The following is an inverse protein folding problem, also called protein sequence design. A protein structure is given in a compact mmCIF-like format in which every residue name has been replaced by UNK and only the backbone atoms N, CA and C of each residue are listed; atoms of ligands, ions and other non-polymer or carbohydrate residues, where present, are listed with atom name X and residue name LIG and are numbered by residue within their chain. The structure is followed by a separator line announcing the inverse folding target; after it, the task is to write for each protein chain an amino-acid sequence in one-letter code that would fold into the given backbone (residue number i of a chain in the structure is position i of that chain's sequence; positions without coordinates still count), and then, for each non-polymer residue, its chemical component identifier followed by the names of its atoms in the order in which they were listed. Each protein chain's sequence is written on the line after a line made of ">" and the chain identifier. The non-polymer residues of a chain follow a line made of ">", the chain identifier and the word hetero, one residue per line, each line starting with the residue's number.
data_IF_308909436718
#
_entry.id   IF_308909436718
#
_cell.length_a   1.000
_cell.length_b   1.000
_cell.length_c   1.000
_cell.angle_alpha   90.00
_cell.angle_beta   90.00
_cell.angle_gamma   90.00
#
_symmetry.space_group_name_H-M   'P 1'
#
loop_
_entity.id
_entity.type
_entity.pdbx_description
1 polymer ?
#
# COMPACT_ATOMS: atom_id res chain seq x y z
N UNK A 1 11.88 12.08 -1.10
CA UNK A 1 10.84 12.51 -2.81
C UNK A 1 11.06 13.56 -3.27
N UNK A 2 12.11 14.30 -2.63
CA UNK A 2 12.29 15.88 -3.88
C UNK A 2 13.54 15.00 -4.50
N UNK A 3 14.28 14.26 -4.38
CA UNK A 3 15.48 14.39 -5.30
C UNK A 3 15.15 13.24 -6.22
N UNK A 4 13.90 12.63 -6.78
CA UNK A 4 13.35 11.08 -7.23
C UNK A 4 13.72 12.00 -8.98
N UNK A 5 12.70 12.76 -9.12
CA UNK A 5 12.76 13.61 -10.66
C UNK A 5 14.29 13.35 -11.30
N UNK A 6 15.12 13.73 -10.57
CA UNK A 6 16.70 13.41 -11.02
C UNK A 6 17.10 12.22 -11.72
N UNK A 7 16.26 11.24 -11.55
CA UNK A 7 16.35 9.82 -12.49
C UNK A 7 15.35 9.17 -12.55
N UNK A 8 14.03 9.69 -12.32
CA UNK A 8 12.37 9.38 -12.92
C UNK A 8 11.78 11.00 -13.17
N UNK A 9 11.99 12.14 -14.13
CA UNK A 9 11.28 13.14 -14.65
C UNK A 9 10.07 12.81 -14.56
N UNK A 10 9.27 11.89 -14.74
CA UNK A 10 8.25 11.29 -14.72
C UNK A 10 7.16 12.00 -12.75
N UNK A 11 8.44 11.74 -11.87
CA UNK A 11 8.06 11.81 -10.78
C UNK A 11 7.68 13.13 -10.60
N UNK A 12 8.16 14.68 -11.42
CA UNK A 12 8.17 14.91 -10.68
C UNK A 12 7.20 16.15 -12.25
N UNK A 13 7.26 16.11 -13.48
CA UNK A 13 7.32 16.38 -14.50
C UNK A 13 5.05 15.59 -15.24
N UNK A 14 5.07 14.51 -14.44
CA UNK A 14 3.80 13.60 -14.40
C UNK A 14 2.23 14.43 -14.08
N UNK A 15 1.49 14.83 -14.35
CA UNK A 15 0.14 15.19 -14.10
C UNK A 15 -0.87 14.20 -13.25
N UNK A 16 -0.56 12.91 -13.38
CA UNK A 16 -1.10 12.16 -12.66
C UNK A 16 -0.62 11.52 -11.34
N UNK A 17 0.39 12.24 -10.88
CA UNK A 17 1.08 12.07 -9.93
C UNK A 17 0.65 11.07 -8.32
N UNK A 18 0.59 10.46 -7.58
CA UNK A 18 0.29 10.14 -6.43
C UNK A 18 1.29 10.13 -4.91
N UNK A 19 0.92 10.27 -3.80
CA UNK A 19 -0.55 10.56 -3.68
C UNK A 19 -1.11 12.00 -3.51
N UNK A 20 -2.38 12.09 -3.56
CA UNK A 20 -3.00 13.35 -3.56
C UNK A 20 -3.87 13.49 -2.02
N UNK A 21 -4.30 14.74 -1.86
CA UNK A 21 -4.76 15.28 -0.67
C UNK A 21 -6.33 14.90 -1.40
N UNK A 22 -7.24 14.04 -0.46
CA UNK A 22 -8.69 13.79 -0.97
C UNK A 22 -9.54 14.97 -0.51
N UNK A 23 -9.48 15.83 -0.40
CA UNK A 23 -10.61 16.99 -0.29
C UNK A 23 -12.08 16.48 -0.21
N UNK A 24 -12.65 15.62 0.47
CA UNK A 24 -14.60 15.07 0.80
C UNK A 24 -15.20 15.80 0.14
N UNK A 25 -14.74 17.00 0.44
CA UNK A 25 -16.18 18.23 -0.33
C UNK A 25 -16.34 18.20 -1.84
N UNK A 26 -15.03 17.73 -2.46
CA UNK A 26 -14.75 18.58 -3.93
C UNK A 26 -15.02 16.78 -4.40
N UNK A 27 -14.83 15.93 -3.57
CA UNK A 27 -15.55 14.31 -4.70
C UNK A 27 -16.88 14.51 -4.99
N UNK A 28 -16.73 13.82 -6.12
CA UNK A 28 -17.91 13.48 -7.17
C UNK A 28 -18.91 12.01 -6.88
N UNK A 29 -19.91 12.03 -6.27
CA UNK A 29 -20.34 10.89 -6.57
C UNK A 29 -20.52 10.06 -7.85
N UNK A 30 -20.26 9.29 -7.96
CA UNK A 30 -20.39 8.17 -9.17
C UNK A 30 -21.33 7.09 -9.46
N UNK A 31 -22.47 7.55 -9.50
CA UNK A 31 -23.33 5.96 -9.73
C UNK A 31 -23.22 4.72 -10.41
N UNK A 32 -22.54 4.93 -11.26
CA UNK A 32 -21.53 4.18 -12.02
C UNK A 32 -20.32 3.17 -11.48
N UNK A 33 -20.06 3.79 -10.69
CA UNK A 33 -19.52 3.02 -8.97
C UNK A 33 -20.03 1.81 -8.36
N UNK A 34 -19.47 0.46 -8.86
CA UNK A 34 -19.77 -0.62 -7.79
C UNK A 34 -19.10 -0.91 -6.54
N UNK A 35 -19.51 -1.42 -5.35
CA UNK A 35 -18.71 -1.97 -4.63
C UNK A 35 -17.32 -2.70 -5.11
N UNK A 36 -16.36 -3.00 -3.88
CA UNK A 36 -15.13 -3.28 -4.03
C UNK A 36 -15.44 -5.02 -3.89
N UNK A 37 -15.25 -5.85 -4.88
CA UNK A 37 -15.09 -7.23 -4.42
C UNK A 37 -13.94 -7.63 -4.55
N UNK A 38 -13.59 -8.61 -3.72
CA UNK A 38 -11.91 -8.78 -3.62
C UNK A 38 -12.31 -10.80 -3.61
N UNK A 39 -11.59 -11.40 -4.54
CA UNK A 39 -11.39 -12.74 -4.56
C UNK A 39 -9.67 -13.08 -3.76
N UNK A 40 -9.56 -13.56 -2.75
CA UNK A 40 -8.44 -13.80 -1.92
C UNK A 40 -8.30 -15.36 -2.12
N UNK A 41 -8.94 -16.26 -2.20
CA UNK A 41 -9.25 -17.46 -1.93
C UNK A 41 -8.34 -18.50 -1.79
N UNK A 42 -7.58 -18.14 -3.45
CA UNK A 42 -6.26 -18.53 -3.88
C UNK A 42 -5.13 -17.85 -3.74
N UNK A 43 -4.93 -16.64 -2.32
CA UNK A 43 -3.66 -15.97 -2.74
C UNK A 43 -2.95 -16.64 -1.38
N UNK A 44 -1.52 -16.81 -1.37
CA UNK A 44 -0.66 -17.28 -0.56
C UNK A 44 0.32 -16.11 0.02
N UNK A 45 0.29 -15.67 0.49
CA UNK A 45 1.32 -14.83 1.12
C UNK A 45 2.61 -15.59 1.70
N UNK A 46 3.48 -16.12 1.33
CA UNK A 46 4.71 -16.91 1.80
C UNK A 46 5.94 -15.97 2.28
N UNK A 47 5.94 -15.24 1.97
CA UNK A 47 7.22 -14.41 2.45
C UNK A 47 7.06 -12.72 2.90
N UNK A 48 8.02 -12.78 3.51
CA UNK A 48 8.05 -10.84 3.94
C UNK A 48 9.42 -10.33 4.37
N UNK A 49 9.80 -9.51 3.88
CA UNK A 49 10.82 -8.68 3.40
C UNK A 49 11.23 -7.31 3.82
N UNK A 50 12.18 -7.00 4.20
CA UNK A 50 12.45 -5.38 4.52
C UNK A 50 13.25 -4.94 3.29
N UNK A 51 12.49 -4.08 2.82
CA UNK A 51 13.28 -3.72 1.68
C UNK A 51 14.33 -2.44 1.84
N UNK A 52 14.29 -1.93 2.88
CA UNK A 52 14.67 -0.88 3.19
C UNK A 52 14.43 0.20 3.17
N UNK A 53 13.20 0.07 2.45
CA UNK A 53 12.09 1.80 2.15
C UNK A 53 10.73 1.12 2.46
N UNK A 54 10.21 -0.13 2.84
CA UNK A 54 8.92 -0.58 3.16
C UNK A 54 9.58 -1.95 3.89
N UNK A 55 8.65 -2.53 4.45
CA UNK A 55 8.19 -3.94 4.20
C UNK A 55 7.21 -4.56 3.48
N UNK A 56 7.78 -5.58 2.73
CA UNK A 56 6.76 -5.93 1.38
C UNK A 56 6.43 -7.73 1.72
N UNK A 57 5.37 -7.96 1.95
CA UNK A 57 4.84 -9.34 2.11
C UNK A 57 4.36 -10.03 0.38
N UNK A 58 4.83 -10.74 0.23
CA UNK A 58 4.80 -11.14 -1.40
C UNK A 58 4.03 -12.66 -1.41
N UNK A 59 3.15 -12.67 -2.10
CA UNK A 59 2.65 -14.22 -2.84
C UNK A 59 3.85 -14.81 -3.60
N UNK A 60 3.63 -16.00 -2.57
CA UNK A 60 4.71 -17.09 -3.22
C UNK A 60 3.94 -18.34 -3.91
N UNK A 61 2.68 -18.27 -3.77
CA UNK A 61 1.78 -19.49 -4.58
C UNK A 61 0.00 -18.98 -5.22
N UNK A 62 -0.16 -19.71 -5.78
CA UNK A 62 -1.64 -19.38 -5.92
C UNK A 62 -1.92 -18.20 -7.17
N UNK A 63 -2.94 -17.77 -7.52
CA UNK A 63 -3.33 -16.71 -8.59
C UNK A 63 -2.19 -15.95 -8.82
N UNK A 64 -1.60 -15.79 -9.83
CA UNK A 64 -0.77 -14.48 -9.75
C UNK A 64 -1.46 -13.13 -9.88
N UNK A 65 -0.86 -11.85 -9.72
CA UNK A 65 -1.57 -10.80 -9.37
C UNK A 65 -1.71 -10.13 -8.23
N UNK A 66 -1.01 -10.04 -7.37
CA UNK A 66 -1.08 -9.52 -5.80
C UNK A 66 0.24 -9.36 -5.47
N UNK A 67 0.38 -7.88 -5.07
CA UNK A 67 1.53 -7.70 -3.84
C UNK A 67 1.33 -6.88 -2.89
N UNK A 68 1.53 -7.09 -1.57
CA UNK A 68 1.18 -6.33 -0.64
C UNK A 68 2.32 -5.64 0.16
N UNK A 69 2.12 -4.29 -0.02
CA UNK A 69 3.12 -3.23 0.25
C UNK A 69 2.50 -2.28 1.77
N UNK A 70 3.27 -1.76 2.63
CA UNK A 70 2.94 -1.04 3.62
C UNK A 70 3.78 0.25 3.59
N UNK A 71 3.41 1.65 3.46
CA UNK A 71 4.21 3.05 3.52
C UNK A 71 3.26 3.63 4.70
N UNK A 72 3.77 4.14 5.83
CA UNK A 72 3.87 4.92 6.73
C UNK A 72 2.14 4.98 7.12
N UNK A 73 1.64 4.64 7.39
CA UNK A 73 0.36 3.92 8.37
C UNK A 73 -0.60 3.85 7.38
N UNK A 74 -0.19 3.41 6.03
CA UNK A 74 -1.50 3.05 4.78
C UNK A 74 -0.87 2.21 4.78
N UNK A 75 -1.39 1.30 4.52
CA UNK A 75 -1.31 -0.43 3.75
C UNK A 75 -2.08 -0.65 2.09
N UNK A 76 -1.28 -0.52 1.15
CA UNK A 76 -1.37 -0.81 -0.27
C UNK A 76 -1.45 -2.25 -0.58
N UNK A 77 -2.64 -2.34 -1.54
CA UNK A 77 -2.64 -4.04 -1.81
C UNK A 77 -2.92 -3.82 -3.13
N UNK A 78 -1.76 -3.96 -4.01
CA UNK A 78 -1.39 -3.60 -5.24
C UNK A 78 -1.50 -5.18 -5.91
N UNK A 79 -2.46 -4.63 -6.74
CA UNK A 79 -3.57 -5.64 -7.91
C UNK A 79 -2.90 -5.50 -9.55
N UNK A 80 -2.14 -6.19 -10.49
CA UNK A 80 -2.18 -6.03 -11.96
C UNK A 80 -2.92 -6.65 -12.65
N UNK A 81 -3.40 -6.11 -14.09
CA UNK A 81 -4.20 -6.79 -14.63
C UNK A 81 -3.64 -7.79 -15.13
N UNK A 82 -4.12 -9.26 -15.54
CA UNK A 82 -3.80 -10.22 -15.60
C UNK A 82 -4.33 -10.83 -16.63
N UNK A 83 -5.50 -10.23 -16.92
CA UNK A 83 -6.25 -10.29 -18.23
C UNK A 83 -5.45 -10.00 -19.69
N UNK A 84 -5.27 -8.64 -19.33
CA UNK A 84 -4.48 -8.03 -20.64
C UNK A 84 -2.82 -7.97 -20.47
N UNK A 85 -2.49 -8.50 -19.84
CA UNK A 85 -1.02 -8.43 -19.50
C UNK A 85 -0.32 -9.40 -18.75
N UNK A 86 1.08 -9.98 -19.27
CA UNK A 86 1.43 -11.19 -19.41
C UNK A 86 2.46 -10.85 -18.48
N UNK A 87 2.92 -10.08 -17.67
CA UNK A 87 3.32 -9.49 -16.46
C UNK A 87 3.48 -8.30 -15.69
N UNK A 88 3.69 -8.42 -14.37
CA UNK A 88 3.52 -7.01 -13.55
C UNK A 88 4.41 -6.10 -14.19
N UNK A 89 5.75 -5.94 -14.58
CA UNK A 89 6.13 -5.22 -15.50
C UNK A 89 5.51 -4.57 -16.92
N UNK A 90 5.07 -5.18 -17.38
CA UNK A 90 3.91 -4.65 -18.63
C UNK A 90 2.79 -3.98 -17.78
N UNK A 91 2.14 -4.66 -17.17
CA UNK A 91 1.10 -3.70 -16.83
C UNK A 91 1.52 -2.48 -15.76
N UNK A 92 2.57 -2.72 -15.46
CA UNK A 92 3.24 -1.50 -14.31
C UNK A 92 3.14 -0.33 -15.59
N UNK A 93 3.80 -0.18 -16.44
CA UNK A 93 4.21 0.33 -17.23
C UNK A 93 2.69 0.83 -18.53
N UNK A 94 1.60 0.36 -18.24
CA UNK A 94 0.54 0.60 -18.73
C UNK A 94 -0.36 1.62 -18.04
N UNK A 95 -1.22 2.33 -18.95
CA UNK A 95 -2.07 3.31 -18.27
C UNK A 95 -2.99 2.01 -17.64
N UNK A 96 -3.63 1.92 -16.49
CA UNK A 96 -4.62 1.58 -15.87
C UNK A 96 -4.74 -0.09 -15.66
N UNK A 97 -2.78 -0.76 -16.04
CA UNK A 97 -2.43 -1.58 -15.65
C UNK A 97 -2.30 -2.11 -14.39
N UNK A 98 -2.16 -1.14 -13.26
CA UNK A 98 -2.57 -1.13 -12.30
C UNK A 98 -3.64 -1.14 -11.20
N UNK A 99 -3.88 -1.73 -10.18
CA UNK A 99 -4.90 -1.33 -9.38
C UNK A 99 -4.53 -1.42 -8.00
N UNK A 100 -4.30 -0.30 -7.33
CA UNK A 100 -4.23 -0.21 -5.65
C UNK A 100 -5.40 0.20 -4.33
N UNK A 101 -5.82 -0.91 -3.87
CA UNK A 101 -6.76 -0.65 -2.79
C UNK A 101 -5.56 0.07 -1.74
N UNK A 102 -5.79 1.40 -1.59
CA UNK A 102 -5.15 2.12 -0.26
C UNK A 102 -6.38 2.25 1.44
N UNK A 103 -5.20 1.78 2.25
CA UNK A 103 -6.13 1.48 3.32
C UNK A 103 -5.41 2.47 4.67
N UNK A 104 -6.46 3.23 4.88
CA UNK A 104 -5.84 4.17 5.80
C UNK A 104 -5.54 3.16 7.69
N UNK A 105 -4.14 3.37 7.66
CA UNK A 105 -4.00 2.41 9.51
C UNK A 105 -4.05 3.43 10.35
N UNK A 106 -4.79 3.60 11.52
CA UNK A 106 -5.20 4.42 13.17
C UNK A 106 -4.76 3.72 14.17
N UNK A 107 -3.81 3.90 14.93
CA UNK A 107 -3.77 3.48 16.01
C UNK A 107 -5.46 3.31 17.10
N UNK A 108 -5.34 2.43 17.54
CA UNK A 108 -6.23 1.55 18.30
C UNK A 108 -6.51 0.39 18.69
N UNK A 109 -7.16 -0.38 18.38
CA UNK A 109 -7.48 -1.72 19.00
C UNK A 109 -6.46 -2.52 18.32
N UNK A 110 -5.65 -3.84 19.02
CA UNK A 110 -5.34 -4.66 17.84
C UNK A 110 -6.04 -5.32 16.82
N UNK A 111 -5.09 -5.55 15.59
CA UNK A 111 -5.82 -6.28 14.34
C UNK A 111 -4.94 -7.51 14.71
N UNK A 112 -5.98 -8.78 14.43
CA UNK A 112 -5.28 -9.96 14.70
C UNK A 112 -4.74 -10.42 13.51
N UNK A 113 -4.76 -9.85 12.41
CA UNK A 113 -4.35 -10.10 11.15
C UNK A 113 -3.10 -9.36 11.26
N UNK A 114 -2.47 -8.30 11.72
CA UNK A 114 -1.30 -7.85 11.84
C UNK A 114 -0.47 -8.21 12.18
N UNK A 115 -0.72 -8.98 13.27
CA UNK A 115 -0.23 -10.20 14.85
C UNK A 115 0.88 -10.72 13.66
N UNK A 116 0.07 -11.54 12.46
CA UNK A 116 0.79 -12.45 12.11
C UNK A 116 1.59 -11.65 10.94
N UNK A 117 2.08 -10.39 10.54
CA UNK A 117 3.11 -10.08 10.54
C UNK A 117 3.96 -9.43 11.26
N UNK A 118 3.69 -8.68 12.53
CA UNK A 118 4.37 -7.57 13.43
C UNK A 118 5.19 -8.63 13.80
N UNK A 119 4.59 -9.94 13.96
CA UNK A 119 6.04 -11.26 15.22
C UNK A 119 6.99 -11.18 14.22
N UNK A 120 6.90 -11.33 13.02
CA UNK A 120 7.93 -11.24 11.76
C UNK A 120 8.90 -10.26 12.07
N UNK A 121 8.87 -9.15 12.26
CA UNK A 121 9.92 -8.02 12.09
C UNK A 121 10.59 -8.05 12.81
N UNK A 122 11.37 -9.09 14.25
CA UNK A 122 12.33 -9.53 14.73
C UNK A 122 13.52 -9.91 13.72
N UNK A 123 12.63 -10.73 12.38
CA UNK A 123 13.44 -11.56 12.26
C UNK A 123 14.02 -11.20 10.58
N UNK A 124 13.44 -10.14 10.41
CA UNK A 124 14.11 -9.08 9.12
C UNK A 124 14.82 -7.48 9.58
N UNK A 125 14.97 -7.15 10.72
CA UNK A 125 15.68 -5.92 11.22
C UNK A 125 16.32 -5.35 10.63
N UNK A 126 17.01 -5.57 9.46
CA UNK A 126 17.68 -4.38 8.93
C UNK A 126 17.27 -4.99 7.05
N UNK A 127 17.83 -4.29 6.20
CA UNK A 127 17.35 -3.90 5.01
C UNK A 127 17.83 -5.48 4.23
N UNK A 128 16.81 -5.95 3.26
CA UNK A 128 17.34 -7.02 2.26
C UNK A 128 17.32 -8.42 3.39
N UNK A 129 16.52 -8.21 4.31
CA UNK A 129 16.53 -9.47 4.98
C UNK A 129 14.83 -10.09 4.91
N UNK A 130 15.01 -11.41 4.67
CA UNK A 130 13.53 -12.24 4.07
C UNK A 130 13.61 -13.12 5.44
N UNK A 131 12.10 -13.41 5.64
CA UNK A 131 11.90 -14.70 6.42
C UNK A 131 10.94 -15.28 5.77
N UNK A 132 10.20 -16.03 5.74
CA UNK A 132 9.11 -17.02 5.56
C UNK A 132 8.09 -16.62 6.62
N UNK A 133 6.58 -16.69 5.97
CA UNK A 133 5.00 -16.74 6.45
C UNK A 133 4.81 -18.13 7.10
N UNK A 134 4.72 -18.73 8.21
CA UNK A 134 4.35 -20.26 8.32
C UNK A 134 2.74 -19.97 8.59
N UNK A 135 1.91 -19.00 8.91
CA UNK A 135 0.58 -18.64 9.07
C UNK A 135 0.13 -18.31 7.61
N UNK A 136 -1.12 -18.34 7.41
CA UNK A 136 -2.29 -18.44 7.03
C UNK A 136 -2.66 -16.83 7.12
N UNK A 137 -1.88 -15.92 6.23
CA UNK A 137 -2.47 -14.80 6.41
C UNK A 137 -4.22 -14.50 5.34
N UNK A 138 -4.80 -13.92 5.55
CA UNK A 138 -6.25 -13.61 4.92
C UNK A 138 -6.16 -11.98 4.53
N UNK A 139 -5.89 -12.29 3.51
CA UNK A 139 -5.89 -10.35 2.69
C UNK A 139 -7.21 -9.75 3.14
N UNK A 140 -8.45 -10.21 3.41
CA UNK A 140 -9.57 -9.47 3.53
C UNK A 140 -10.12 -9.45 4.74
N UNK A 141 -9.05 -9.34 5.99
CA UNK A 141 -9.09 -8.67 7.27
C UNK A 141 -8.46 -7.98 7.36
N UNK A 142 -7.21 -7.26 6.53
CA UNK A 142 -6.99 -5.98 6.36
C UNK A 142 -7.94 -4.80 5.48
N UNK A 143 -9.25 -5.38 4.64
CA UNK A 143 -9.70 -4.48 4.63
C UNK A 143 -11.10 -3.72 5.76
N UNK A 144 -11.14 -2.49 5.89
CA UNK A 144 -12.43 -1.99 6.42
C UNK A 144 -13.61 -2.51 6.36
N UNK A 145 -14.58 -2.66 7.45
CA UNK A 145 -16.18 -3.21 7.38
C UNK A 145 -17.02 -2.78 5.97
N UNK A 146 -16.62 -0.96 6.03
CA UNK A 146 -17.33 -0.37 5.12
C UNK A 146 -16.53 0.13 4.52
N UNK A 147 -17.01 -0.31 3.30
CA UNK A 147 -16.51 -0.38 1.69
C UNK A 147 -16.59 0.80 0.96
N UNK A 148 -17.02 1.99 1.29
CA UNK A 148 -17.28 3.63 0.92
C UNK A 148 -15.79 3.64 0.41
N UNK A 149 -15.69 4.08 -0.84
CA UNK A 149 -13.91 4.32 -1.18
C UNK A 149 -13.97 5.78 -2.51
N UNK A 150 -13.20 6.39 -2.17
CA UNK A 150 -12.35 7.31 -3.32
C UNK A 150 -11.81 6.60 -4.31
N UNK A 151 -11.60 6.95 -5.53
CA UNK A 151 -11.40 6.87 -6.82
C UNK A 151 -10.58 7.56 -7.72
N UNK A 152 -9.46 7.66 -8.10
CA UNK A 152 -8.64 8.19 -9.39
C UNK A 152 -7.61 7.77 -10.15
N UNK A 153 -7.50 8.19 -11.31
CA UNK A 153 -6.05 7.81 -11.87
C UNK A 153 -4.62 8.64 -11.10
N UNK A 154 -3.88 7.36 -11.15
CA UNK A 154 -2.79 8.17 -10.63
C UNK A 154 -1.62 7.40 -11.00
N UNK A 155 -0.72 7.61 -9.77
CA UNK A 155 1.20 6.56 -9.71
C UNK A 155 0.88 5.91 -8.55
N UNK A 156 2.66 4.97 -9.22
CA UNK A 156 3.29 4.07 -8.32
C UNK A 156 3.71 5.54 -7.41
N UNK A 157 4.00 5.57 -6.02
CA UNK A 157 4.25 6.43 -4.89
C UNK A 157 5.65 6.18 -4.70
N UNK A 158 6.23 5.58 -5.17
CA UNK A 158 7.76 5.19 -5.20
C UNK A 158 8.11 4.96 -6.57
N UNK A 159 9.79 5.48 -6.87
CA UNK A 159 10.28 4.98 -8.27
C UNK A 159 9.80 3.62 -8.65
N UNK A 160 9.19 3.58 -10.22
CA UNK A 160 9.71 4.59 -11.20
C UNK A 160 8.52 5.43 -11.49
N UNK A 161 7.69 5.53 -10.44
CA UNK A 161 6.54 6.73 -10.19
C UNK A 161 5.91 6.51 -11.31
N UNK A 162 5.23 5.99 -12.03
CA UNK A 162 4.55 5.18 -13.03
C UNK A 162 3.18 5.87 -13.33
N UNK A 163 2.43 6.17 -14.12
CA UNK A 163 1.14 6.86 -13.78
C UNK A 163 0.15 5.74 -14.27
N UNK A 164 0.28 4.82 -13.83
CA UNK A 164 -0.44 2.89 -14.11
C UNK A 164 -1.31 3.04 -13.37
N UNK A 165 -1.70 3.68 -12.20
CA UNK A 165 -2.88 2.75 -11.20
C UNK A 165 -3.62 3.74 -11.45
N UNK A 166 -5.14 2.63 -10.80
CA UNK A 166 -6.21 3.08 -10.54
C UNK A 166 -6.29 2.97 -9.18
N UNK A 167 -6.31 4.20 -8.52
CA UNK A 167 -6.61 4.26 -6.86
C UNK A 167 -7.66 3.88 -6.65
N UNK A 168 -8.19 3.13 -5.62
CA UNK A 168 -9.14 2.99 -4.47
C UNK A 168 -8.60 3.05 -3.06
N UNK A 169 -9.15 4.20 -2.32
CA UNK A 169 -8.82 4.25 -1.34
C UNK A 169 -10.16 4.46 -0.04
N UNK A 170 -9.67 3.50 0.34
CA UNK A 170 -10.98 3.42 1.20
C UNK A 170 -11.08 4.39 2.30
N UNK A 171 -12.68 4.90 2.77
CA UNK A 171 -12.68 6.06 3.62
C UNK A 171 -12.42 6.03 5.34
N UNK A 172 -13.02 4.45 5.48
CA UNK A 172 -13.03 3.88 7.08
C UNK A 172 -11.35 3.07 7.04
N UNK A 173 -10.66 3.97 7.91
CA UNK A 173 -9.52 3.22 8.37
C UNK A 173 -9.47 1.88 9.10
N UNK A 174 -8.40 1.24 9.02
CA UNK A 174 -8.05 -0.20 10.16
C UNK A 174 -7.75 0.53 11.28
N UNK A 175 -8.00 -0.03 12.08
CA UNK A 175 -6.99 -0.13 13.41
C UNK A 175 -5.87 -1.24 13.67
N UNK A 176 -4.83 -0.89 14.04
CA UNK A 176 -3.69 -1.33 14.68
C UNK A 176 -3.31 -0.85 16.16
N UNK A 177 -2.73 -1.30 17.22
CA UNK A 177 -1.89 -1.03 18.35
C UNK A 177 -1.00 -0.56 18.21
N UNK A 178 -0.80 0.15 19.28
CA UNK A 178 0.68 1.31 19.50
C UNK A 178 1.74 0.22 19.84
N UNK A 179 1.92 -1.02 20.20
CA UNK A 179 2.45 -2.48 19.67
C UNK A 179 2.78 -2.42 18.82
N UNK A 180 1.84 -2.82 17.68
CA UNK A 180 2.17 -3.18 16.30
C UNK A 180 2.44 -2.11 15.51
N UNK A 181 2.50 -0.47 15.46
CA UNK A 181 2.94 0.48 15.08
C UNK A 181 4.61 0.00 15.54
N UNK A 182 4.59 0.19 16.28
CA UNK A 182 6.18 0.08 17.16
C UNK A 182 7.20 -1.21 16.36
N UNK A 183 6.50 -1.91 16.23
CA UNK A 183 7.40 -3.11 15.58
C UNK A 183 7.53 -3.05 14.09
N UNK A 184 6.56 -2.26 13.37
CA UNK A 184 6.80 -1.76 11.93
C UNK A 184 8.48 -0.47 12.01
N UNK A 185 8.32 0.52 13.12
CA UNK A 185 8.85 1.43 13.02
C UNK A 185 10.23 0.64 13.97
N UNK A 186 10.28 -0.47 13.88
CA UNK A 186 11.86 -0.89 15.30
C UNK A 186 12.84 -1.27 13.82
N UNK A 187 12.00 -1.34 12.38
CA UNK A 187 12.74 -1.65 11.17
C UNK A 187 14.11 -0.94 10.65
N UNK A 188 14.93 -1.31 10.21
CA UNK A 188 16.17 -0.54 9.85
C UNK A 188 15.96 -0.08 8.70
N UNK A 189 16.30 1.04 7.81
CA UNK A 189 16.78 1.66 7.02
C UNK A 189 17.66 0.39 5.96
N UNK A 190 18.79 0.57 6.39
CA UNK A 190 20.02 -0.07 5.91
C UNK A 190 20.34 -1.57 6.84
N UNK A 191 21.34 -2.52 5.52
CA UNK A 191 21.91 -3.08 6.00
C UNK A 191 22.51 -3.80 6.45
N UNK A 192 22.81 -4.86 7.56
CA UNK A 192 23.17 -5.31 8.59
C UNK A 192 24.70 -5.23 8.67
N UNK A 193 25.25 -5.30 7.49
CA UNK A 193 26.73 -5.43 7.14
C UNK A 193 27.13 -3.50 7.40
N UNK A 194 26.35 -2.52 7.01
CA UNK A 194 26.56 -1.49 7.34
C UNK A 194 26.44 -0.79 9.01
N UNK A 195 27.71 0.46 8.45
CA UNK A 195 27.51 1.21 10.51
C UNK A 195 26.16 1.43 10.27
N UNK A 196 25.38 1.74 11.59
CA UNK A 196 24.49 2.33 11.84
C UNK A 196 24.29 3.70 11.25
N UNK A 197 23.44 3.98 10.70
CA UNK A 197 23.76 5.81 9.95
C UNK A 197 23.49 6.51 11.64
N UNK A 198 24.12 7.72 11.51
CA UNK A 198 24.35 8.66 12.30
C UNK A 198 23.15 9.49 12.34
N UNK A 199 21.88 9.12 12.19
CA UNK A 199 20.83 10.03 12.13
C UNK A 199 20.38 9.94 13.43
N UNK A 200 19.49 11.04 13.89
CA UNK A 200 18.39 11.30 15.23
C UNK A 200 17.55 9.95 15.55
N UNK A 201 17.17 9.12 14.40
CA UNK A 201 16.53 7.90 14.31
C UNK A 201 16.81 6.46 14.48
N UNK A 202 18.30 6.78 14.36
CA UNK A 202 19.36 5.11 14.73
C UNK A 202 19.46 4.63 13.49
N UNK A 203 18.49 5.41 12.29
CA UNK A 203 18.35 3.99 11.39
C UNK A 203 16.99 3.66 10.98
N UNK A 204 16.14 3.54 12.24
CA UNK A 204 14.81 3.57 12.16
C UNK A 204 13.90 3.78 10.88
N UNK A 205 13.46 2.74 10.57
CA UNK A 205 12.22 2.67 9.16
C UNK A 205 11.29 3.75 9.42
N UNK A 206 11.21 5.03 9.67
CA UNK A 206 10.18 6.05 9.94
C UNK A 206 9.86 6.78 8.50
N UNK A 207 8.78 7.55 8.70
CA UNK A 207 8.68 8.53 7.38
C UNK A 207 9.15 8.21 6.04
N UNK A 208 8.62 7.12 5.65
CA UNK A 208 8.50 6.13 4.57
C UNK A 208 7.63 6.66 3.49
N UNK A 209 6.86 7.80 3.43
CA UNK A 209 5.72 8.45 2.38
C UNK A 209 6.85 9.52 1.45
N UNK A 210 5.90 9.53 0.57
CA UNK A 210 5.61 10.37 -0.78
C UNK A 210 4.98 11.78 -0.09
N UNK A 211 5.13 12.98 -0.14
CA UNK A 211 4.18 14.10 0.23
C UNK A 211 3.07 14.16 -1.09
N UNK A 212 2.08 14.70 -0.49
CA UNK A 212 1.11 14.53 -2.00
C UNK A 212 1.26 15.59 -2.89
N UNK A 213 1.09 15.01 -4.04
CA UNK A 213 1.18 15.84 -5.44
C UNK A 213 0.28 16.36 -5.80
N UNK A 214 0.04 17.75 -6.38
CA UNK A 214 -0.67 18.30 -6.93
C UNK A 214 -2.02 17.34 -7.72
N UNK A 215 -3.88 17.96 -7.50
CA UNK A 215 -4.72 17.29 -8.34
C UNK A 215 -4.69 17.40 -9.65
N UNK A 216 -3.51 18.78 -10.38
CA UNK A 216 -4.43 18.56 -11.38
C UNK A 216 -5.66 18.88 -12.03
N UNK A 217 -6.11 18.35 -13.11
CA UNK A 217 -7.75 18.33 -13.57
C UNK A 217 -7.92 16.87 -13.51
N UNK A 218 -7.78 16.05 -12.30
CA UNK A 218 -8.10 14.71 -12.23
C UNK A 218 -9.32 15.03 -11.02
N UNK A 219 -10.28 14.59 -11.34
CA UNK A 219 -11.86 14.11 -10.46
C UNK A 219 -11.54 12.92 -9.81
N UNK A 220 -11.77 13.21 -8.22
CA UNK A 220 -11.67 12.38 -7.38
C UNK A 220 -13.40 12.16 -7.26
N UNK A 221 -14.05 10.77 -7.65
CA UNK A 221 -14.83 10.28 -7.53
C UNK A 221 -15.07 9.35 -6.66
N UNK A 222 -16.29 9.51 -6.07
CA UNK A 222 -16.89 8.76 -4.37
C UNK A 222 -18.16 7.71 -4.83
N UNK A 223 -17.80 6.33 -4.41
CA UNK A 223 -18.96 5.24 -4.04
C UNK A 223 -19.24 5.29 -2.85
N UNK A 224 -20.10 5.05 -2.46
CA UNK A 224 -20.55 5.34 -1.20
C UNK A 224 -21.88 4.01 -0.99
N UNK A 225 -20.80 3.11 0.31
CA UNK A 225 -21.82 2.01 0.41
C UNK A 225 -22.92 2.29 1.34
N UNK A 226 -23.99 1.35 1.36
CA UNK A 226 -25.46 1.63 1.79
C UNK A 226 -24.98 1.43 3.45
N UNK A 227 -25.40 1.39 4.40
CA UNK A 227 -25.14 1.33 5.52
C UNK A 227 -25.89 0.22 5.54
N UNK A 228 -24.79 -0.38 6.46
CA UNK A 228 -25.13 -1.98 6.95
C UNK A 228 -26.21 -1.95 7.96
N UNK A 229 -27.70 -2.82 7.41
CA UNK A 229 -28.35 -3.01 8.83
C UNK A 229 -27.77 -3.73 9.60
N UNK A 230 -27.73 -3.10 11.25
CA UNK A 230 -27.30 -3.57 12.27
C UNK A 230 -28.46 -4.72 12.68
N UNK A 231 -27.69 -6.16 12.87
CA UNK A 231 -28.71 -7.40 12.69
C UNK A 231 -28.18 -7.73 14.19
#
# INVERSE_FOLDING_TARGET
>A
PDTWGKAFPIAVEGKNQSPIDIQRSNCKPDDSLKPVTVDYSAVEIGEITNTGSSWKAQVTGGKPGIYVYVMSMQLHLVHWDTENFKSFGEAAAAHRGLAVLGIFLKVGKANPEFDKLTKLMAFIPYMNQTVNINEKINCVNFLPHNRSYFTYDGSLTTPPCYESVNWIVFEEPVEISPAQLAAFRSLKSYPKSSECPCDELKGCMVDNYRPCCPLNDRTVRVYRASPAREE
#
